data_IF_645013188906
#
_entry.id   IF_645013188906
#
_cell.length_a   1.000
_cell.length_b   1.000
_cell.length_c   1.000
_cell.angle_alpha   90.00
_cell.angle_beta   90.00
_cell.angle_gamma   90.00
#
_symmetry.space_group_name_H-M   'P 1'
#
loop_
_entity.id
_entity.type
_entity.pdbx_description
1 polymer ?
#
# COMPACT_ATOMS: atom_id res chain seq x y z
N UNK A 1 13.16 18.26 -23.42
CA UNK A 1 11.40 17.79 -23.18
C UNK A 1 11.41 17.90 -21.84
N UNK A 2 9.73 17.56 -20.87
CA UNK A 2 9.58 17.04 -20.22
C UNK A 2 9.57 16.06 -19.04
N UNK A 3 11.11 15.60 -18.90
CA UNK A 3 11.34 14.41 -18.32
C UNK A 3 11.04 14.45 -16.79
N UNK A 4 10.56 13.83 -15.66
CA UNK A 4 11.08 13.08 -14.62
C UNK A 4 11.59 14.02 -13.28
N UNK A 5 11.33 15.16 -13.60
CA UNK A 5 12.15 16.20 -12.54
C UNK A 5 11.08 17.44 -12.23
N UNK A 6 9.81 17.52 -12.38
CA UNK A 6 9.16 18.15 -11.88
C UNK A 6 8.95 17.73 -10.37
N UNK A 7 8.85 18.22 -9.05
CA UNK A 7 8.01 17.25 -7.77
C UNK A 7 6.23 17.15 -7.98
N UNK A 8 6.43 15.92 -7.91
CA UNK A 8 5.28 15.60 -8.57
C UNK A 8 3.26 15.94 -8.70
N UNK A 9 3.59 16.53 -9.61
CA UNK A 9 1.92 16.92 -9.75
C UNK A 9 0.77 15.97 -9.80
N UNK A 10 0.84 15.27 -8.59
CA UNK A 10 -0.09 14.48 -8.47
C UNK A 10 -1.59 14.46 -8.74
N UNK A 11 -2.62 13.69 -8.81
CA UNK A 11 -4.07 13.40 -8.85
C UNK A 11 -4.35 15.10 -9.79
N UNK A 12 -4.38 14.62 -11.11
CA UNK A 12 -4.79 15.67 -12.01
C UNK A 12 -5.24 15.43 -12.99
N UNK A 13 -4.87 13.97 -13.51
CA UNK A 13 -5.11 13.55 -14.73
C UNK A 13 -3.77 14.07 -15.78
N UNK A 14 -2.79 12.93 -15.91
CA UNK A 14 -2.14 13.25 -17.54
C UNK A 14 -2.12 13.88 -18.36
N UNK A 15 -3.63 13.66 -19.11
CA UNK A 15 -3.81 14.18 -20.63
C UNK A 15 -4.67 15.84 -20.18
N UNK A 16 -5.20 15.93 -18.61
CA UNK A 16 -5.92 17.11 -18.29
C UNK A 16 -4.40 18.04 -18.15
N UNK A 17 -3.44 17.21 -17.14
CA UNK A 17 -2.58 18.76 -17.18
C UNK A 17 -1.58 18.86 -18.25
N UNK A 18 -1.25 17.89 -19.28
CA UNK A 18 -0.79 17.98 -20.59
C UNK A 18 -1.84 19.53 -21.67
N UNK A 19 -2.77 19.32 -21.45
CA UNK A 19 -3.55 20.79 -22.23
C UNK A 19 -4.07 21.89 -21.41
N UNK A 20 -3.43 21.96 -19.90
CA UNK A 20 -3.63 22.80 -19.27
C UNK A 20 -3.06 23.94 -19.41
N UNK A 21 -3.50 25.25 -18.98
CA UNK A 21 -3.21 26.71 -19.23
C UNK A 21 -1.97 26.42 -18.07
N UNK A 22 -2.13 26.00 -16.71
CA UNK A 22 -0.74 25.73 -15.80
C UNK A 22 0.50 25.52 -16.43
N UNK A 23 0.45 24.42 -17.46
CA UNK A 23 1.85 23.97 -18.21
C UNK A 23 2.16 24.94 -19.40
N UNK A 24 0.89 25.73 -19.90
CA UNK A 24 0.99 26.63 -21.21
C UNK A 24 1.69 27.48 -20.46
N UNK A 25 1.62 28.46 -19.25
CA UNK A 25 2.26 29.23 -18.76
C UNK A 25 3.81 29.03 -17.92
N UNK A 26 3.55 27.73 -17.32
CA UNK A 26 5.14 27.10 -17.52
C UNK A 26 5.93 27.52 -17.90
N UNK A 27 5.66 26.89 -19.30
CA UNK A 27 6.34 26.47 -20.60
C UNK A 27 6.49 27.51 -21.53
N UNK A 28 6.05 28.91 -20.83
CA UNK A 28 6.31 30.24 -21.36
C UNK A 28 7.67 30.96 -20.42
N UNK A 29 7.62 30.39 -19.05
CA UNK A 29 7.97 31.03 -18.25
C UNK A 29 7.51 32.23 -17.20
N UNK A 30 5.74 32.15 -17.35
CA UNK A 30 4.88 32.50 -16.49
C UNK A 30 4.34 31.95 -15.46
N UNK A 31 5.90 32.00 -14.67
CA UNK A 31 5.68 31.00 -13.18
C UNK A 31 4.71 31.54 -12.22
N UNK A 32 4.52 33.18 -12.11
CA UNK A 32 3.72 33.59 -10.81
C UNK A 32 2.42 33.05 -11.42
N UNK A 33 1.72 33.30 -13.16
CA UNK A 33 0.62 32.92 -13.44
C UNK A 33 0.64 31.61 -13.40
N UNK A 34 1.73 30.52 -13.44
CA UNK A 34 1.59 29.12 -13.24
C UNK A 34 0.71 28.63 -12.00
N UNK A 35 1.72 29.63 -11.34
CA UNK A 35 1.52 28.96 -9.69
C UNK A 35 0.24 29.93 -9.34
N UNK A 36 -0.48 30.72 -9.99
CA UNK A 36 -1.85 30.70 -10.13
C UNK A 36 -3.00 29.77 -10.17
N UNK A 37 -2.47 28.96 -11.50
CA UNK A 37 -3.50 27.71 -12.17
C UNK A 37 -3.90 26.78 -10.83
N UNK A 38 -2.62 26.63 -9.89
CA UNK A 38 -2.95 25.21 -9.02
C UNK A 38 -4.16 25.22 -8.11
N UNK A 39 -4.95 26.48 -7.95
CA UNK A 39 -6.63 26.48 -7.00
C UNK A 39 -7.59 26.11 -7.67
N UNK A 40 -7.29 25.54 -9.35
CA UNK A 40 -8.30 24.76 -10.11
C UNK A 40 -8.42 23.31 -9.94
N UNK A 41 -7.78 22.97 -9.51
CA UNK A 41 -7.28 21.51 -9.55
C UNK A 41 -7.32 20.95 -8.10
N UNK A 42 -8.49 21.45 -7.45
CA UNK A 42 -8.73 21.15 -6.22
C UNK A 42 -10.12 20.36 -6.14
N UNK A 43 -10.54 19.68 -7.52
CA UNK A 43 -12.06 18.88 -7.38
C UNK A 43 -12.22 17.45 -7.66
N UNK A 44 -12.89 16.79 -7.16
CA UNK A 44 -13.21 15.46 -7.76
C UNK A 44 -14.65 15.14 -7.81
N UNK A 45 -14.93 13.78 -8.07
CA UNK A 45 -16.24 13.91 -8.12
C UNK A 45 -16.58 12.94 -6.95
N UNK A 46 -18.21 13.00 -6.19
CA UNK A 46 -18.17 12.31 -5.51
C UNK A 46 -19.89 12.25 -5.61
N UNK A 47 -20.29 11.29 -5.38
CA UNK A 47 -21.82 10.69 -6.19
C UNK A 47 -22.51 11.80 -7.66
N UNK A 48 -21.57 11.70 -8.10
CA UNK A 48 -21.66 12.05 -9.60
C UNK A 48 -21.52 13.58 -9.60
N UNK A 49 -21.50 14.35 -8.75
CA UNK A 49 -21.60 15.24 -8.65
C UNK A 49 -19.87 15.94 -8.28
N UNK A 50 -19.56 17.35 -8.94
CA UNK A 50 -18.16 17.44 -8.64
C UNK A 50 -18.25 18.69 -7.65
N UNK A 51 -16.86 18.41 -6.93
CA UNK A 51 -17.19 18.79 -5.76
C UNK A 51 -15.33 19.27 -5.22
N UNK A 52 -15.09 20.89 -4.56
CA UNK A 52 -13.64 20.40 -3.88
C UNK A 52 -13.53 19.46 -3.08
N UNK A 53 -12.69 18.50 -2.84
CA UNK A 53 -12.29 17.87 -1.70
C UNK A 53 -10.71 18.72 -1.05
N UNK A 54 -11.10 18.39 0.50
CA UNK A 54 -10.27 19.56 1.31
C UNK A 54 -8.98 18.62 1.24
N UNK A 55 -8.33 17.43 0.97
CA UNK A 55 -7.19 17.58 1.35
C UNK A 55 -6.48 17.80 -0.31
N UNK A 56 -7.16 18.07 -1.51
CA UNK A 56 -6.78 18.22 -2.73
C UNK A 56 -6.61 20.14 -2.36
N UNK A 57 -7.35 21.01 -1.53
CA UNK A 57 -7.20 22.08 -1.44
C UNK A 57 -6.17 22.67 -0.81
N UNK A 58 -6.05 21.65 0.36
CA UNK A 58 -4.49 21.33 1.04
C UNK A 58 -3.30 21.29 0.71
N UNK A 59 -3.14 20.32 -0.25
CA UNK A 59 -2.26 19.99 -1.42
C UNK A 59 -1.87 21.03 -2.38
N UNK A 60 -2.52 22.09 -3.02
CA UNK A 60 -2.56 22.72 -3.82
C UNK A 60 -2.03 23.89 -3.60
N UNK A 61 -1.89 24.76 -2.51
CA UNK A 61 -2.03 25.48 -1.65
C UNK A 61 -0.15 25.70 -0.87
N UNK A 62 0.03 24.30 -0.61
CA UNK A 62 1.35 23.74 -0.35
C UNK A 62 2.30 23.24 -1.69
N UNK A 63 1.99 22.79 -2.81
CA UNK A 63 2.72 22.84 -3.85
C UNK A 63 3.06 24.32 -4.28
N UNK A 64 1.67 25.19 -4.75
CA UNK A 64 1.98 27.04 -5.15
C UNK A 64 2.98 27.48 -4.03
N UNK A 65 3.03 27.40 -2.83
CA UNK A 65 4.27 27.25 -1.79
C UNK A 65 5.42 27.16 -1.96
N UNK A 66 5.62 25.90 -2.56
CA UNK A 66 6.70 25.34 -2.90
C UNK A 66 7.43 25.62 -4.52
N UNK A 67 6.53 25.86 -5.38
CA UNK A 67 6.87 26.02 -6.79
C UNK A 67 7.37 27.20 -6.83
N UNK A 68 6.56 28.53 -5.59
CA UNK A 68 7.20 29.69 -5.67
C UNK A 68 8.31 30.04 -4.98
N UNK A 69 8.73 29.59 -3.84
CA UNK A 69 10.16 29.27 -3.28
C UNK A 69 10.86 28.44 -4.20
N UNK A 70 11.00 27.85 -5.19
CA UNK A 70 11.78 27.28 -6.09
C UNK A 70 12.07 28.24 -7.15
N UNK A 71 11.61 29.31 -7.31
CA UNK A 71 11.55 30.32 -8.33
C UNK A 71 11.05 29.92 -10.00
N UNK A 72 10.59 28.51 -10.05
CA UNK A 72 9.83 27.58 -10.59
C UNK A 72 11.17 27.20 -11.15
N UNK A 73 12.17 27.20 -10.59
CA UNK A 73 13.71 26.40 -11.08
C UNK A 73 13.33 24.59 -11.13
N UNK A 74 14.17 23.86 -11.51
CA UNK A 74 14.42 22.37 -11.71
C UNK A 74 16.20 22.72 -10.73
N UNK A 75 15.73 23.43 -9.79
CA UNK A 75 16.69 22.51 -8.47
C UNK A 75 15.96 21.84 -7.15
N UNK A 76 16.37 20.31 -7.71
CA UNK A 76 16.13 19.45 -6.88
C UNK A 76 16.23 19.82 -5.80
N UNK A 77 15.16 19.48 -4.64
CA UNK A 77 15.25 19.44 -2.97
C UNK A 77 15.99 18.40 -2.59
N UNK A 78 16.89 18.85 -1.78
CA UNK A 78 17.83 17.57 -1.20
C UNK A 78 17.62 16.33 -1.42
N UNK A 79 17.26 15.41 -1.64
CA UNK A 79 16.95 14.12 -1.94
C UNK A 79 18.28 13.42 -1.58
N UNK A 80 18.74 13.07 -0.49
CA UNK A 80 19.21 12.23 -0.03
C UNK A 80 19.56 10.44 -0.65
N UNK A 81 20.69 10.50 -1.80
CA UNK A 81 20.13 9.63 -2.37
C UNK A 81 19.87 8.05 -1.92
N UNK A 82 19.09 7.57 -2.22
CA UNK A 82 18.47 6.42 -1.42
C UNK A 82 19.28 5.34 -1.26
N UNK A 83 19.03 4.47 -0.27
CA UNK A 83 19.48 2.93 -0.10
C UNK A 83 19.91 2.22 -1.54
N UNK A 84 18.68 2.17 -2.28
CA UNK A 84 18.78 1.59 -3.32
C UNK A 84 19.72 2.19 -4.76
N UNK A 85 19.61 3.70 -4.67
CA UNK A 85 20.56 4.26 -5.96
C UNK A 85 21.56 4.12 -5.79
N UNK A 86 21.38 4.14 -4.06
CA UNK A 86 23.79 4.30 -3.49
C UNK A 86 24.05 2.48 -4.08
N UNK A 87 23.64 1.64 -4.47
CA UNK A 87 23.90 0.09 -4.75
C UNK A 87 24.74 0.48 -6.62
N UNK A 88 25.71 -0.93 -6.45
CA UNK A 88 26.55 -0.60 -7.43
C UNK A 88 26.78 -2.27 -7.79
N UNK A 89 26.35 -2.69 -7.53
CA UNK A 89 26.54 -4.31 -7.58
C UNK A 89 25.88 -5.09 -6.70
N UNK A 90 25.21 -6.45 -7.28
CA UNK A 90 24.61 -6.85 -6.14
C UNK A 90 25.31 -8.63 -6.33
N UNK A 91 25.18 -9.26 -5.64
CA UNK A 91 26.03 -10.60 -4.95
C UNK A 91 24.56 -11.55 -4.34
N UNK A 92 24.05 -13.12 -4.76
CA UNK A 92 23.70 -14.00 -4.82
C UNK A 92 24.20 -14.88 -4.20
N UNK A 93 23.83 -15.66 -2.44
CA UNK A 93 24.40 -16.17 -1.83
C UNK A 93 23.43 -17.55 -1.42
N UNK A 94 23.89 -18.60 -0.82
CA UNK A 94 22.61 -19.32 -0.12
C UNK A 94 23.30 -19.38 0.83
N UNK A 95 21.99 -19.29 2.05
CA UNK A 95 21.86 -19.71 3.39
C UNK A 95 21.94 -21.41 3.69
N UNK A 96 22.30 -21.71 5.15
CA UNK A 96 22.17 -22.76 5.65
C UNK A 96 20.49 -23.75 5.25
N UNK A 97 19.66 -22.67 5.19
CA UNK A 97 18.17 -22.99 4.92
C UNK A 97 18.40 -22.90 3.64
N UNK A 98 19.23 -23.00 2.92
CA UNK A 98 19.14 -23.41 1.35
C UNK A 98 18.27 -22.31 0.50
N UNK A 99 17.65 -20.69 1.54
CA UNK A 99 17.24 -19.77 0.96
C UNK A 99 18.03 -18.90 -0.44
N UNK A 100 17.63 -18.10 -0.53
CA UNK A 100 18.44 -16.95 -1.60
C UNK A 100 18.86 -15.86 -0.96
N UNK A 101 19.64 -15.50 -1.32
CA UNK A 101 20.22 -14.11 -0.02
C UNK A 101 20.81 -13.08 -0.85
N UNK A 102 20.39 -12.35 -1.26
CA UNK A 102 21.22 -11.17 -2.42
C UNK A 102 21.56 -10.04 -1.84
N UNK A 103 22.51 -9.90 -1.59
CA UNK A 103 23.45 -8.75 -0.54
C UNK A 103 23.91 -7.47 -1.62
N UNK A 104 23.67 -6.47 -1.08
CA UNK A 104 23.17 -5.12 -2.22
C UNK A 104 24.43 -4.34 -1.70
N UNK A 105 25.11 -3.80 -2.86
CA UNK A 105 26.70 -3.31 -2.35
C UNK A 105 26.68 -1.99 -3.11
N UNK A 106 27.37 -1.28 -2.16
CA UNK A 106 28.11 0.37 -2.32
C UNK A 106 29.27 0.02 -2.86
N UNK A 107 30.37 -0.01 -3.81
CA UNK A 107 31.67 -0.56 -3.58
C UNK A 107 31.62 -1.41 -2.43
N UNK A 108 32.54 -1.61 -1.44
CA UNK A 108 32.72 -2.99 -0.19
C UNK A 108 31.77 -2.42 0.88
N UNK A 109 30.84 -1.61 0.69
CA UNK A 109 29.79 -1.26 1.82
C UNK A 109 28.22 -2.19 1.54
N UNK A 110 27.86 -2.69 2.33
CA UNK A 110 26.63 -3.62 2.76
C UNK A 110 25.44 -2.44 2.48
N UNK A 111 24.31 -1.78 1.76
CA UNK A 111 23.34 -1.44 1.88
C UNK A 111 22.28 -1.98 2.46
N UNK A 112 21.77 -2.56 2.05
CA UNK A 112 20.44 -4.12 2.54
C UNK A 112 21.30 -5.49 2.03
N UNK A 113 20.68 -6.08 3.35
CA UNK A 113 20.82 -7.69 2.81
C UNK A 113 19.29 -7.79 2.34
N UNK A 114 18.69 -8.65 1.24
CA UNK A 114 17.51 -9.34 0.79
C UNK A 114 18.03 -11.31 0.88
N UNK A 115 16.67 -11.38 1.81
CA UNK A 115 16.08 -12.89 1.76
C UNK A 115 14.96 -13.67 1.28
N UNK A 116 15.12 -14.11 -0.01
CA UNK A 116 13.86 -14.53 -0.65
C UNK A 116 13.43 -15.86 0.14
N UNK A 117 11.96 -15.67 0.13
CA UNK A 117 11.66 -17.35 0.86
C UNK A 117 11.41 -18.32 0.52
N UNK A 118 11.29 -18.30 -0.62
CA UNK A 118 11.17 -18.77 -1.92
C UNK A 118 12.18 -18.18 -3.20
N UNK A 119 12.73 -19.33 -3.58
CA UNK A 119 13.59 -19.25 -5.39
C UNK A 119 12.86 -18.56 -6.22
N UNK A 120 12.38 -17.72 -6.08
CA UNK A 120 11.43 -17.30 -7.65
C UNK A 120 12.55 -16.41 -8.78
N UNK A 121 12.88 -16.97 -9.63
CA UNK A 121 13.32 -15.74 -10.87
C UNK A 121 12.53 -14.93 -10.89
N UNK A 122 11.24 -15.00 -11.05
CA UNK A 122 10.51 -13.12 -11.56
C UNK A 122 10.63 -12.50 -9.97
N UNK A 123 10.14 -13.09 -8.77
CA UNK A 123 10.69 -12.42 -7.69
C UNK A 123 11.95 -11.19 -7.57
N UNK A 124 13.48 -12.19 -8.00
CA UNK A 124 14.39 -11.79 -8.57
C UNK A 124 13.88 -10.37 -9.42
N UNK A 125 13.87 -10.72 -10.88
CA UNK A 125 13.86 -9.69 -12.06
C UNK A 125 12.75 -8.70 -11.43
N UNK A 126 11.82 -8.62 -10.16
CA UNK A 126 10.59 -7.49 -9.81
C UNK A 126 11.28 -7.06 -8.83
N UNK A 127 12.55 -7.49 -8.29
CA UNK A 127 12.95 -6.63 -7.12
C UNK A 127 14.51 -6.11 -7.74
N UNK A 128 15.08 -6.45 -8.04
CA UNK A 128 15.98 -5.95 -8.86
C UNK A 128 15.88 -4.28 -9.56
N UNK A 129 14.89 -4.09 -10.20
CA UNK A 129 14.95 -2.47 -11.08
C UNK A 129 14.71 -1.39 -9.66
N UNK A 130 14.75 -2.05 -8.17
CA UNK A 130 15.00 -0.45 -7.43
C UNK A 130 16.43 -0.11 -7.52
N UNK A 131 17.47 -1.12 -7.65
CA UNK A 131 18.95 -0.74 -7.52
C UNK A 131 19.45 0.07 -8.93
N UNK A 132 18.85 0.69 -9.52
CA UNK A 132 18.66 1.85 -10.75
C UNK A 132 20.72 1.39 -11.17
N UNK A 133 21.40 1.81 -10.58
CA UNK A 133 22.63 1.95 -10.39
C UNK A 133 23.18 0.50 -9.89
N UNK A 134 22.87 -0.60 -10.02
CA UNK A 134 23.59 -2.11 -10.06
C UNK A 134 24.02 -2.34 -11.54
N UNK A 135 25.19 -2.31 -11.68
CA UNK A 135 25.84 -2.97 -12.82
C UNK A 135 25.83 -4.07 -13.57
N UNK A 136 26.10 -4.95 -12.44
CA UNK A 136 26.24 -6.42 -12.66
C UNK A 136 25.82 -7.77 -10.94
N UNK A 137 24.85 -8.31 -11.58
CA UNK A 137 24.57 -9.73 -10.36
C UNK A 137 25.49 -11.01 -10.66
N UNK A 138 26.36 -10.73 -9.29
CA UNK A 138 27.50 -12.00 -9.35
C UNK A 138 26.89 -13.66 -8.75
N UNK A 139 26.97 -14.53 -8.59
CA UNK A 139 26.53 -15.28 -7.77
C UNK A 139 27.91 -15.92 -6.55
N UNK A 140 27.56 -15.65 -5.38
CA UNK A 140 28.84 -16.08 -4.16
C UNK A 140 29.42 -17.22 -4.67
N UNK A 141 30.43 -17.88 -4.06
CA UNK A 141 31.49 -18.91 -4.05
C UNK A 141 30.57 -19.60 -2.85
N UNK A 142 30.29 -21.18 -2.94
CA UNK A 142 29.29 -21.89 -1.87
C UNK A 142 30.10 -21.95 -0.57
N UNK A 143 31.12 -21.62 -0.23
CA UNK A 143 32.18 -21.07 0.96
C UNK A 143 32.42 -19.91 1.42
N UNK A 144 31.90 -18.96 0.49
CA UNK A 144 31.53 -17.37 0.81
C UNK A 144 30.64 -17.24 1.96
N UNK A 145 30.97 -16.86 3.05
CA UNK A 145 29.83 -16.56 4.44
C UNK A 145 29.27 -14.88 3.92
N UNK A 146 28.08 -15.04 3.86
CA UNK A 146 27.09 -14.03 4.33
C UNK A 146 27.58 -12.69 5.06
N UNK A 147 27.41 -11.74 4.64
CA UNK A 147 28.27 -10.48 5.56
C UNK A 147 26.97 -10.70 6.68
N UNK A 148 27.54 -9.72 8.06
CA UNK A 148 26.48 -9.94 8.58
C UNK A 148 25.48 -8.30 8.19
N UNK A 149 24.40 -8.36 8.82
CA UNK A 149 23.20 -6.91 9.04
C UNK A 149 22.26 -8.06 9.08
N UNK A 150 21.22 -6.57 8.92
CA UNK A 150 19.93 -6.62 8.99
C UNK A 150 19.32 -7.53 7.71
N UNK A 151 18.64 -8.73 7.84
CA UNK A 151 17.92 -9.52 6.80
C UNK A 151 16.54 -8.69 6.58
N UNK A 152 16.30 -8.10 5.16
CA UNK A 152 14.95 -8.05 4.33
C UNK A 152 14.11 -9.15 4.17
N UNK A 153 13.10 -9.35 4.77
CA UNK A 153 12.26 -10.67 4.03
C UNK A 153 11.86 -10.17 2.78
N UNK A 154 11.50 -11.35 2.01
CA UNK A 154 11.15 -10.70 0.52
C UNK A 154 10.26 -11.69 -0.31
N UNK A 155 9.30 -11.49 -0.72
CA UNK A 155 7.85 -12.23 -1.42
C UNK A 155 7.28 -11.82 -1.93
N UNK A 156 6.57 -12.65 -2.81
CA UNK A 156 5.95 -11.96 -3.87
C UNK A 156 4.39 -11.27 -3.31
N UNK A 157 3.48 -10.74 -3.88
CA UNK A 157 2.23 -10.55 -3.27
C UNK A 157 1.30 -11.89 -2.81
N UNK A 158 1.41 -12.79 -4.35
CA UNK A 158 1.37 -14.25 -4.07
C UNK A 158 1.46 -15.18 -3.35
N UNK A 159 2.92 -14.59 -2.40
CA UNK A 159 3.45 -15.18 -1.00
C UNK A 159 3.36 -14.18 -0.04
N UNK A 160 3.04 -13.07 0.12
CA UNK A 160 2.05 -11.94 1.04
C UNK A 160 0.39 -12.56 1.57
N UNK A 161 0.21 -12.87 0.98
CA UNK A 161 -0.97 -14.14 0.50
C UNK A 161 -0.26 -15.86 -0.36
N UNK A 162 -0.59 -16.81 0.21
CA UNK A 162 -0.05 -17.65 -0.03
C UNK A 162 -0.57 -19.12 -0.73
N UNK A 163 -1.37 -19.19 -1.81
CA UNK A 163 -1.25 -18.49 -2.70
C UNK A 163 -0.46 -19.24 -4.19
N UNK A 164 0.66 -18.93 -3.96
CA UNK A 164 1.72 -19.65 -4.87
C UNK A 164 1.71 -20.72 -4.89
N UNK A 165 0.85 -21.65 -4.87
CA UNK A 165 0.90 -22.85 -5.46
C UNK A 165 -0.68 -22.60 -5.63
N UNK A 166 -1.24 -21.53 -6.71
CA UNK A 166 -3.05 -21.33 -6.94
C UNK A 166 -3.17 -23.08 -7.36
N UNK A 167 -4.56 -23.26 -6.56
CA UNK A 167 -4.91 -24.78 -6.32
C UNK A 167 -5.47 -24.68 -7.47
N UNK A 168 -5.14 -26.32 -8.52
CA UNK A 168 -5.62 -26.05 -9.83
C UNK A 168 -7.11 -26.84 -10.12
N UNK A 169 -8.11 -26.09 -9.63
CA UNK A 169 -9.53 -26.66 -9.99
C UNK A 169 -9.61 -27.35 -11.66
N UNK A 170 -9.91 -28.70 -11.30
CA UNK A 170 -10.30 -29.98 -12.17
C UNK A 170 -10.88 -30.12 -12.63
N UNK A 171 -12.41 -29.75 -12.16
CA UNK A 171 -13.81 -29.73 -12.28
C UNK A 171 -14.29 -28.55 -11.57
N UNK A 172 -15.71 -28.59 -11.99
CA UNK A 172 -17.31 -27.65 -11.73
C UNK A 172 -17.50 -28.60 -9.85
N UNK A 173 -17.25 -27.44 -8.92
CA UNK A 173 -17.52 -28.00 -7.75
C UNK A 173 -19.15 -27.04 -7.31
N UNK A 174 -19.83 -28.63 -6.83
CA UNK A 174 -21.04 -28.52 -6.28
C UNK A 174 -21.54 -28.98 -5.26
N UNK A 175 -22.48 -28.75 -4.22
CA UNK A 175 -23.32 -29.01 -3.01
C UNK A 175 -22.88 -30.93 -3.08
N UNK A 176 -22.40 -31.59 -2.50
CA UNK A 176 -22.07 -32.98 -2.57
C UNK A 176 -20.91 -33.34 -3.57
N UNK A 177 -20.25 -32.30 -3.38
CA UNK A 177 -18.67 -33.08 -4.28
C UNK A 177 -17.78 -32.96 -2.70
N UNK A 178 -17.19 -34.34 -3.12
CA UNK A 178 -16.16 -34.83 -2.37
C UNK A 178 -14.51 -34.84 -2.68
N UNK A 179 -13.59 -34.39 -2.20
CA UNK A 179 -12.10 -34.57 -2.75
C UNK A 179 -11.33 -33.50 -1.87
N UNK A 180 -10.27 -33.68 -2.50
CA UNK A 180 -9.02 -32.69 -2.21
C UNK A 180 -8.90 -31.28 -2.77
N UNK A 181 -9.64 -31.37 -3.62
CA UNK A 181 -10.09 -29.63 -4.26
C UNK A 181 -11.15 -29.08 -3.54
N UNK A 182 -12.01 -29.85 -3.02
CA UNK A 182 -13.37 -28.88 -2.19
C UNK A 182 -12.70 -28.87 -0.84
N UNK A 183 -11.60 -28.74 -0.36
CA UNK A 183 -11.17 -28.92 1.21
C UNK A 183 -10.29 -27.73 0.88
N UNK A 184 -9.52 -27.46 -0.73
CA UNK A 184 -8.91 -26.22 -0.54
C UNK A 184 -9.70 -25.11 -0.94
N UNK A 185 -11.46 -25.17 -1.09
CA UNK A 185 -12.31 -24.08 -1.90
C UNK A 185 -12.43 -23.94 -0.51
N UNK A 186 -12.60 -24.36 0.90
CA UNK A 186 -13.27 -24.19 1.81
C UNK A 186 -12.04 -23.40 3.05
N UNK A 187 -10.44 -23.87 2.38
CA UNK A 187 -9.51 -23.13 3.04
C UNK A 187 -9.66 -21.51 2.68
N UNK A 188 -9.96 -21.09 1.38
CA UNK A 188 -9.95 -19.87 1.02
C UNK A 188 -10.93 -19.05 1.16
N UNK A 189 -12.03 -19.61 0.62
CA UNK A 189 -13.36 -18.85 0.79
C UNK A 189 -13.06 -18.21 2.48
N UNK A 190 -12.46 -18.94 3.36
CA UNK A 190 -11.73 -18.45 5.08
C UNK A 190 -11.02 -17.73 4.93
N UNK A 191 -9.43 -17.23 4.04
CA UNK A 191 -8.78 -16.51 4.04
C UNK A 191 -9.48 -14.89 3.64
N UNK A 192 -10.07 -15.06 2.46
CA UNK A 192 -11.05 -13.63 2.05
C UNK A 192 -12.17 -13.36 3.13
N UNK A 193 -12.30 -14.23 3.81
CA UNK A 193 -13.59 -13.48 5.10
C UNK A 193 -14.96 -14.17 5.10
N UNK A 194 -15.05 -15.18 4.24
CA UNK A 194 -16.72 -15.65 3.89
C UNK A 194 -17.01 -17.03 3.88
N UNK A 195 -15.96 -17.76 4.33
CA UNK A 195 -16.46 -19.24 4.86
C UNK A 195 -16.30 -19.53 6.31
N UNK A 196 -17.11 -20.17 6.89
CA UNK A 196 -16.59 -20.61 8.39
C UNK A 196 -16.78 -21.95 8.68
N UNK A 197 -17.09 -23.12 7.80
CA UNK A 197 -17.03 -24.70 8.25
C UNK A 197 -15.73 -25.22 8.15
N UNK A 198 -16.26 -26.28 8.77
CA UNK A 198 -14.99 -27.49 8.70
C UNK A 198 -14.20 -28.00 7.59
N UNK A 199 -12.90 -28.52 7.37
CA UNK A 199 -12.23 -28.76 6.35
C UNK A 199 -12.15 -30.16 6.18
N UNK A 200 -13.42 -30.76 6.05
CA UNK A 200 -13.79 -32.12 5.94
C UNK A 200 -13.41 -32.54 4.13
N UNK A 201 -13.17 -31.64 3.83
CA UNK A 201 -12.82 -32.06 1.84
C UNK A 201 -14.45 -32.37 1.51
N UNK A 202 -15.99 -31.76 1.94
CA UNK A 202 -16.85 -32.46 1.27
C UNK A 202 -17.54 -30.71 1.31
N UNK A 203 -18.59 -31.36 0.30
CA UNK A 203 -19.23 -29.72 -0.10
C UNK A 203 -20.74 -29.70 0.39
N UNK A 204 -20.56 -29.53 1.95
CA UNK A 204 -21.45 -29.46 2.49
C UNK A 204 -22.53 -27.97 2.30
N UNK A 205 -23.89 -27.83 3.07
CA UNK A 205 -24.72 -26.67 2.73
C UNK A 205 -23.79 -25.56 3.17
N UNK A 206 -23.57 -25.50 4.21
CA UNK A 206 -22.34 -24.19 4.83
C UNK A 206 -21.19 -23.50 3.34
N UNK A 207 -20.34 -24.90 3.43
CA UNK A 207 -19.78 -24.20 1.71
C UNK A 207 -20.66 -23.46 0.62
N UNK A 208 -21.63 -24.26 0.48
CA UNK A 208 -22.71 -23.43 -0.50
C UNK A 208 -22.92 -21.67 0.00
N UNK A 209 -23.75 -21.76 0.89
CA UNK A 209 -24.01 -20.22 1.56
C UNK A 209 -22.88 -19.37 1.59
N UNK A 210 -21.52 -19.67 2.24
CA UNK A 210 -20.08 -19.09 1.78
C UNK A 210 -19.97 -18.94 0.70
N UNK A 211 -19.91 -19.32 -0.26
CA UNK A 211 -19.53 -19.24 -1.92
C UNK A 211 -20.97 -18.21 -2.42
N UNK A 212 -22.38 -18.60 -1.34
CA UNK A 212 -23.10 -17.68 -2.24
C UNK A 212 -23.16 -16.21 -1.28
N UNK A 213 -22.82 -15.95 -0.07
CA UNK A 213 -21.95 -14.77 0.33
C UNK A 213 -21.08 -13.92 -0.23
N UNK A 214 -20.15 -14.89 -0.48
CA UNK A 214 -18.83 -14.43 -1.25
C UNK A 214 -19.02 -13.89 -2.69
N UNK A 215 -19.77 -14.62 -3.37
CA UNK A 215 -20.34 -14.36 -4.85
C UNK A 215 -21.53 -13.06 -4.67
N UNK A 216 -22.37 -12.74 -3.39
CA UNK A 216 -23.23 -11.73 -3.13
C UNK A 216 -21.86 -10.23 -3.23
N UNK A 217 -20.79 -10.25 -2.45
CA UNK A 217 -19.61 -9.31 -1.78
C UNK A 217 -18.58 -9.13 -3.00
N UNK A 218 -18.79 -10.07 -3.80
CA UNK A 218 -17.72 -9.99 -5.50
C UNK A 218 -18.34 -10.09 -6.69
N UNK A 219 -19.55 -10.25 -6.87
CA UNK A 219 -20.47 -10.89 -8.33
C UNK A 219 -21.75 -10.00 -7.99
N UNK A 220 -22.38 -9.82 -6.81
CA UNK A 220 -23.81 -8.90 -6.86
C UNK A 220 -24.59 -10.21 -6.13
N UNK A 221 -26.17 -9.45 -6.21
CA UNK A 221 -27.32 -10.10 -4.85
C UNK A 221 -27.91 -11.06 -5.81
N UNK A 222 -28.14 -10.67 -7.35
CA UNK A 222 -28.31 -11.95 -8.36
C UNK A 222 -27.97 -13.52 -8.66
N UNK A 223 -27.27 -13.88 -7.52
CA UNK A 223 -26.31 -15.45 -7.61
C UNK A 223 -26.97 -16.27 -6.69
N UNK A 224 -27.88 -16.69 -6.21
CA UNK A 224 -28.67 -17.41 -5.59
C UNK A 224 -27.98 -18.61 -5.87
N UNK A 225 -26.94 -18.84 -6.26
CA UNK A 225 -26.78 -20.55 -6.77
C UNK A 225 -25.03 -20.90 -6.11
N UNK A 226 -24.69 -21.77 -5.57
CA UNK A 226 -23.50 -22.12 -4.46
C UNK A 226 -22.26 -22.86 -5.89
N UNK A 227 -22.91 -22.52 -6.64
CA UNK A 227 -21.67 -23.54 -8.18
C UNK A 227 -20.44 -23.01 -8.13
N UNK A 228 -19.58 -23.30 -7.65
CA UNK A 228 -17.80 -22.77 -7.87
C UNK A 228 -17.69 -23.53 -8.73
N UNK A 229 -17.73 -22.67 -9.93
CA UNK A 229 -16.81 -23.04 -11.34
C UNK A 229 -15.01 -22.52 -11.10
N UNK A 230 -14.31 -22.56 -12.52
CA UNK A 230 -12.80 -22.02 -12.15
C UNK A 230 -13.09 -20.52 -12.23
N UNK A 231 -13.78 -20.29 -12.25
CA UNK A 231 -14.58 -17.91 -12.10
C UNK A 231 -14.52 -17.89 -10.70
N UNK A 232 -15.69 -18.88 -9.86
CA UNK A 232 -15.23 -18.29 -8.34
C UNK A 232 -14.64 -18.75 -7.79
N UNK A 233 -13.57 -20.05 -8.34
CA UNK A 233 -12.21 -20.03 -7.64
C UNK A 233 -11.57 -19.54 -7.77
N UNK A 234 -10.90 -18.58 -8.61
CA UNK A 234 -9.54 -17.76 -8.45
C UNK A 234 -9.93 -16.72 -7.61
N UNK A 235 -10.86 -16.30 -7.80
CA UNK A 235 -11.07 -14.81 -7.22
C UNK A 235 -11.05 -15.30 -5.63
N UNK A 236 -11.47 -15.98 -4.71
CA UNK A 236 -10.33 -16.74 -3.50
C UNK A 236 -9.26 -16.06 -3.33
N UNK A 237 -7.98 -16.48 -4.29
CA UNK A 237 -7.00 -16.33 -4.40
C UNK A 237 -6.63 -14.99 -3.53
N UNK A 238 -7.29 -13.55 -3.39
CA UNK A 238 -7.16 -12.88 -2.55
C UNK A 238 -6.06 -11.60 -2.70
N UNK A 239 -5.69 -10.75 -1.91
CA UNK A 239 -4.50 -9.65 -1.71
C UNK A 239 -4.65 -9.39 0.14
N UNK A 240 -3.86 -9.16 0.85
CA UNK A 240 -3.46 -9.55 2.15
C UNK A 240 -3.37 -8.36 3.41
N UNK A 241 -3.15 -8.94 4.33
CA UNK A 241 -2.78 -9.55 5.59
C UNK A 241 -2.68 -8.98 7.33
N UNK A 242 -2.44 -10.11 8.25
CA UNK A 242 -2.99 -9.18 9.90
C UNK A 242 -1.97 -9.72 11.64
N UNK A 243 -2.43 -9.35 12.15
CA UNK A 243 -1.84 -8.77 13.62
C UNK A 243 -1.43 -9.12 14.75
N UNK A 244 -1.01 -8.59 15.95
CA UNK A 244 0.20 -8.96 17.11
C UNK A 244 -1.10 -9.12 18.47
N UNK A 245 -1.00 -8.99 19.68
CA UNK A 245 -1.91 -9.64 20.57
C UNK A 245 -2.41 -8.70 21.62
N UNK A 246 -3.66 -8.59 23.18
CA UNK A 246 -4.82 -8.36 23.19
C UNK A 246 -4.24 -8.52 25.06
N UNK A 247 -4.92 -7.42 25.60
CA UNK A 247 -4.95 -6.95 27.32
C UNK A 247 -6.29 -6.16 27.29
N UNK A 248 -6.77 -6.48 28.76
CA UNK A 248 -8.17 -6.31 29.39
C UNK A 248 -8.30 -4.32 29.43
N UNK A 249 -9.33 -4.19 28.96
CA UNK A 249 -9.81 -2.71 28.92
C UNK A 249 -9.67 -1.88 30.30
N UNK A 250 -8.76 -0.85 30.02
CA UNK A 250 -8.78 0.29 31.11
C UNK A 250 -9.67 1.53 30.33
N UNK A 251 -10.07 2.49 30.60
CA UNK A 251 -10.32 3.79 29.72
C UNK A 251 -9.52 3.96 28.85
N UNK A 252 -8.55 3.62 27.92
CA UNK A 252 -7.73 4.09 26.96
C UNK A 252 -8.69 4.43 25.98
N UNK A 253 -8.15 5.42 24.74
CA UNK A 253 -8.43 5.79 23.45
C UNK A 253 -9.02 4.43 22.71
N UNK A 254 -9.68 4.68 21.70
CA UNK A 254 -9.65 3.80 20.34
C UNK A 254 -8.92 4.51 19.35
N UNK A 255 -7.84 3.69 18.54
CA UNK A 255 -6.69 4.72 18.53
C UNK A 255 -6.03 3.52 16.91
N UNK A 256 -5.61 3.94 15.95
CA UNK A 256 -4.68 3.44 15.21
C UNK A 256 -3.45 3.23 15.39
N UNK A 257 -2.48 2.44 14.64
CA UNK A 257 -0.69 3.13 14.86
C UNK A 257 -0.05 2.55 13.41
N UNK A 258 0.92 3.34 13.05
CA UNK A 258 1.45 2.24 11.68
C UNK A 258 2.85 2.12 12.25
N UNK A 259 3.31 1.21 11.92
CA UNK A 259 4.54 0.71 12.54
C UNK A 259 5.45 -0.17 11.03
N UNK A 260 6.48 0.11 11.03
CA UNK A 260 7.09 -0.56 9.83
C UNK A 260 8.00 -2.23 10.19
N UNK A 261 8.37 -3.16 8.97
CA UNK A 261 8.60 -4.30 9.24
C UNK A 261 9.44 -4.50 8.70
N UNK A 262 10.37 -5.76 8.64
CA UNK A 262 11.63 -5.76 8.15
C UNK A 262 11.48 -6.55 6.67
N UNK A 263 10.22 -6.75 6.17
CA UNK A 263 9.47 -7.44 5.01
C UNK A 263 9.35 -6.49 3.60
N UNK A 264 9.67 -6.60 2.59
CA UNK A 264 9.26 -5.97 1.51
C UNK A 264 8.53 -6.72 0.33
N UNK A 265 7.30 -6.29 -0.37
CA UNK A 265 7.10 -6.97 -0.89
C UNK A 265 7.48 -6.97 -2.85
N UNK A 266 6.36 -7.89 -3.43
CA UNK A 266 6.93 -7.99 -4.68
C UNK A 266 7.48 -6.50 -5.70
N UNK A 267 7.23 -5.69 -5.31
CA UNK A 267 7.69 -4.31 -5.71
C UNK A 267 8.80 -3.53 -5.29
N UNK A 268 9.18 -4.32 -3.86
CA UNK A 268 10.22 -3.69 -3.27
C UNK A 268 10.03 -2.37 -2.32
N UNK A 269 8.33 -2.05 -2.02
CA UNK A 269 7.73 -1.75 -0.81
C UNK A 269 8.08 -2.63 0.36
N UNK A 270 8.69 -1.47 1.20
CA UNK A 270 8.72 -2.11 2.67
C UNK A 270 7.32 -2.66 3.42
N UNK A 271 6.56 -3.72 3.55
CA UNK A 271 5.41 -3.86 3.81
C UNK A 271 5.51 -3.50 5.51
N UNK A 272 3.85 -2.74 6.12
CA UNK A 272 4.16 -1.78 6.75
C UNK A 272 2.78 -2.97 7.85
N UNK A 273 2.70 -2.31 9.04
CA UNK A 273 1.63 -2.62 9.93
C UNK A 273 0.87 -1.63 10.60
N UNK A 274 -0.69 -1.60 9.74
CA UNK A 274 -1.62 -0.66 10.34
C UNK A 274 -2.55 -1.52 11.69
N UNK A 275 -1.69 -0.96 12.79
CA UNK A 275 -2.26 -1.60 14.09
C UNK A 275 -3.48 -0.85 14.52
N UNK A 276 -4.41 -1.23 15.39
CA UNK A 276 -6.03 -0.52 15.68
C UNK A 276 -5.79 -1.20 16.76
N UNK A 277 -6.14 -0.43 17.79
CA UNK A 277 -6.31 -0.55 19.55
C UNK A 277 -7.85 0.15 19.69
N UNK A 278 -8.61 -1.30 20.39
CA UNK A 278 -9.76 -0.70 21.03
C UNK A 278 -9.47 -1.30 22.44
N UNK A 279 -10.12 0.55 22.98
CA UNK A 279 -9.85 0.57 24.51
C UNK A 279 -8.38 0.44 24.85
N UNK A 280 -7.33 0.93 24.24
CA UNK A 280 -6.17 0.76 24.25
C UNK A 280 -5.70 -0.86 23.92
N UNK A 281 -6.06 -1.92 23.40
CA UNK A 281 -6.00 -3.04 23.20
C UNK A 281 -6.04 -3.84 21.51
N UNK A 282 -5.24 -4.37 21.11
CA UNK A 282 -4.74 -4.59 19.63
C UNK A 282 -5.39 -5.35 19.03
N UNK A 283 -6.29 -5.26 18.26
CA UNK A 283 -7.28 -6.06 17.70
C UNK A 283 -7.49 -6.68 16.77
N UNK A 284 -7.57 -6.06 15.22
CA UNK A 284 -7.38 -6.69 13.66
C UNK A 284 -6.71 -5.71 13.06
N UNK A 285 -5.40 -6.46 12.17
CA UNK A 285 -4.74 -5.62 11.31
C UNK A 285 -4.59 -5.60 10.01
N UNK A 286 -4.47 -4.59 9.28
CA UNK A 286 -4.13 -4.93 7.39
C UNK A 286 -2.84 -4.63 7.89
N UNK A 287 -1.95 -5.15 6.73
CA UNK A 287 -0.64 -5.13 5.99
C UNK A 287 -0.71 -4.10 4.91
N UNK A 288 0.06 -2.76 5.42
CA UNK A 288 -0.34 -1.48 4.21
C UNK A 288 0.93 -1.48 3.36
N UNK A 289 0.86 -0.13 2.84
CA UNK A 289 2.05 -0.18 2.16
C UNK A 289 1.89 1.62 2.15
N UNK A 290 2.89 2.11 2.26
CA UNK A 290 3.24 4.08 2.13
C UNK A 290 4.30 4.58 1.63
N UNK A 291 4.47 5.47 0.65
CA UNK A 291 5.67 5.97 0.02
C UNK A 291 6.39 4.62 -0.89
N UNK A 292 6.44 5.18 -2.43
CA UNK A 292 7.34 4.67 -3.41
C UNK A 292 8.66 3.61 -3.11
N UNK A 293 8.24 2.73 -3.67
CA UNK A 293 10.02 2.19 -3.93
C UNK A 293 11.37 2.71 -3.62
N UNK A 294 12.37 2.90 -3.10
CA UNK A 294 13.10 3.61 -2.84
C UNK A 294 13.21 4.91 -2.73
N UNK A 295 11.98 5.26 -2.27
CA UNK A 295 11.05 6.68 -1.89
C UNK A 295 11.34 6.74 -0.22
N UNK A 296 11.08 5.38 0.35
CA UNK A 296 10.21 4.83 1.43
C UNK A 296 11.86 5.37 2.45
N UNK A 297 11.89 6.88 2.60
CA UNK A 297 12.47 7.67 3.49
C UNK A 297 11.83 7.40 4.98
N UNK A 298 11.55 7.12 5.63
CA UNK A 298 11.05 6.93 7.17
C UNK A 298 11.68 8.08 7.97
N UNK A 299 10.90 9.01 8.06
CA UNK A 299 11.52 10.31 9.00
C UNK A 299 10.55 11.08 9.84
N UNK A 300 11.07 12.13 10.63
CA UNK A 300 10.38 12.63 11.58
C UNK A 300 10.18 14.08 10.70
N UNK A 301 8.48 14.69 11.48
CA UNK A 301 7.63 15.29 10.52
C UNK A 301 8.89 16.80 10.29
N UNK A 302 9.75 17.27 11.01
CA UNK A 302 10.56 18.13 10.41
C UNK A 302 11.45 17.50 9.25
N UNK A 303 11.54 16.93 9.45
CA UNK A 303 12.21 16.26 8.17
C UNK A 303 12.21 15.63 6.58
N UNK A 304 10.27 15.06 6.92
CA UNK A 304 10.04 15.00 5.57
C UNK A 304 9.66 15.82 4.96
N UNK A 305 9.62 15.61 3.68
CA UNK A 305 9.02 17.02 2.67
C UNK A 305 7.71 17.13 1.58
N UNK A 306 7.28 17.62 1.16
CA UNK A 306 6.28 17.72 0.38
C UNK A 306 6.68 16.95 -0.97
N UNK A 307 5.79 16.43 -1.39
CA UNK A 307 6.22 16.09 -3.13
C UNK A 307 7.46 14.44 -3.05
N UNK A 308 7.67 14.37 -1.84
CA UNK A 308 8.99 13.55 -1.73
C UNK A 308 8.64 11.79 -2.49
N UNK A 309 7.37 11.43 -2.45
CA UNK A 309 6.97 9.95 -2.43
C UNK A 309 7.35 9.11 -1.15
N UNK A 310 7.78 10.20 -0.17
CA UNK A 310 8.27 9.54 1.46
C UNK A 310 6.97 8.82 1.72
N UNK A 311 7.08 8.06 2.87
CA UNK A 311 5.77 7.73 3.80
C UNK A 311 4.98 9.12 4.70
N UNK A 312 4.42 8.81 5.25
CA UNK A 312 3.52 9.21 6.93
C UNK A 312 4.91 9.65 7.54
N UNK A 313 5.52 11.04 7.81
CA UNK A 313 6.20 11.57 9.03
C UNK A 313 5.95 10.62 10.24
N UNK A 314 6.56 10.32 10.88
CA UNK A 314 7.09 9.96 12.56
C UNK A 314 5.99 10.90 13.00
N UNK A 315 4.68 10.93 13.59
CA UNK A 315 4.17 11.50 14.54
C UNK A 315 2.69 11.14 14.85
N UNK A 316 1.83 11.93 15.53
CA UNK A 316 0.37 12.10 15.55
C UNK A 316 -0.49 12.33 14.39
N UNK A 317 -1.64 11.94 13.88
CA UNK A 317 -1.92 12.18 12.99
C UNK A 317 -3.83 11.92 13.14
N UNK A 318 -4.84 12.93 12.87
CA UNK A 318 -6.39 12.98 12.97
C UNK A 318 -6.62 12.54 11.97
N UNK A 319 -8.14 11.36 11.90
CA UNK A 319 -8.64 10.61 10.59
C UNK A 319 -9.89 11.09 10.87
N UNK A 320 -10.18 11.86 9.79
CA UNK A 320 -11.63 12.16 8.95
C UNK A 320 -12.12 11.00 8.58
N UNK A 321 -13.73 11.73 8.35
CA UNK A 321 -14.58 11.13 7.74
C UNK A 321 -14.77 10.21 6.42
N UNK A 322 -15.44 9.08 6.29
CA UNK A 322 -15.37 7.99 4.90
C UNK A 322 -15.91 9.39 4.26
N UNK A 323 -15.13 9.31 2.68
CA UNK A 323 -15.49 9.53 1.78
C UNK A 323 -16.13 8.83 0.86
N UNK A 324 -17.15 8.74 0.47
CA UNK A 324 -17.34 7.85 -1.05
C UNK A 324 -17.83 8.37 -2.33
N UNK A 325 -16.95 7.91 -3.55
CA UNK A 325 -16.88 8.45 -4.61
C UNK A 325 -18.07 8.60 -5.05
N UNK A 326 -18.94 6.97 -4.77
CA UNK A 326 -20.37 6.92 -6.01
C UNK A 326 -20.94 6.29 -4.46
N UNK A 327 -21.74 6.64 -3.55
CA UNK A 327 -22.67 6.02 -2.84
C UNK A 327 -22.00 5.08 -2.01
N UNK A 328 -22.77 5.40 -0.33
CA UNK A 328 -21.87 4.43 0.70
C UNK A 328 -22.01 3.32 0.87
N UNK A 329 -20.81 2.42 0.96
CA UNK A 329 -21.07 0.95 0.85
C UNK A 329 -20.77 0.57 -0.86
N UNK A 330 -20.78 1.72 -1.98
CA UNK A 330 -20.26 0.93 -2.81
C UNK A 330 -18.86 0.39 -3.26
N UNK A 331 -18.77 -0.36 -2.93
CA UNK A 331 -16.95 -0.46 -3.21
C UNK A 331 -16.94 -1.31 -4.62
N UNK A 332 -17.79 -1.44 -5.53
CA UNK A 332 -17.63 -1.56 -6.75
C UNK A 332 -18.33 -0.44 -7.84
N UNK A 333 -18.85 0.79 -7.20
CA UNK A 333 -19.04 2.11 -8.12
C UNK A 333 -18.15 2.59 -8.63
N UNK A 334 -18.46 4.07 -8.91
CA UNK A 334 -17.45 5.51 -9.33
C UNK A 334 -15.93 5.11 -8.73
N UNK A 335 -14.53 6.10 -9.02
CA UNK A 335 -13.63 5.54 -8.17
C UNK A 335 -12.98 7.13 -7.89
N UNK A 336 -12.46 7.33 -6.89
CA UNK A 336 -11.13 8.24 -6.87
C UNK A 336 -10.30 8.24 -8.06
N UNK A 337 -9.69 9.60 -8.57
CA UNK A 337 -8.59 9.31 -9.47
C UNK A 337 -7.30 8.81 -8.68
N UNK A 338 -6.05 8.75 -9.53
CA UNK A 338 -4.90 8.06 -9.10
C UNK A 338 -4.74 7.27 -8.56
N UNK A 339 -5.57 6.22 -8.40
CA UNK A 339 -5.29 5.04 -7.80
C UNK A 339 -5.61 5.29 -6.35
N UNK A 340 -7.12 5.50 -5.96
CA UNK A 340 -7.57 6.02 -4.47
C UNK A 340 -8.35 5.04 -4.76
N UNK A 341 -9.12 4.30 -5.22
CA UNK A 341 -10.43 4.01 -5.63
C UNK A 341 -11.59 4.36 -5.06
N UNK A 342 -13.09 3.57 -5.03
CA UNK A 342 -14.27 4.01 -4.57
C UNK A 342 -14.29 4.88 -3.45
N UNK A 343 -13.54 4.85 -2.41
CA UNK A 343 -13.75 5.35 -0.95
C UNK A 343 -12.23 5.52 -0.42
N UNK A 344 -11.80 7.03 -0.02
CA UNK A 344 -11.24 7.50 0.76
C UNK A 344 -11.19 7.92 2.10
N UNK A 345 -10.26 8.31 3.14
CA UNK A 345 -10.22 8.55 4.10
C UNK A 345 -9.18 9.87 4.93
N UNK A 346 -9.40 10.79 4.46
CA UNK A 346 -7.96 11.82 4.59
C UNK A 346 -7.56 11.85 6.53
N UNK A 347 -6.25 12.01 6.19
CA UNK A 347 -5.26 12.31 7.38
C UNK A 347 -4.82 14.05 7.90
N UNK A 348 -4.88 14.53 8.71
CA UNK A 348 -4.77 15.52 9.06
C UNK A 348 -3.35 15.74 9.93
N UNK A 349 -1.94 16.10 10.11
CA UNK A 349 -0.87 16.12 10.92
C UNK A 349 -1.05 16.90 12.44
N UNK A 350 -1.06 16.46 13.30
CA UNK A 350 -0.98 16.81 14.36
C UNK A 350 -0.12 18.06 15.70
N UNK A 351 0.69 16.42 15.55
CA UNK A 351 2.15 16.94 16.52
C UNK A 351 3.24 15.71 16.72
N UNK A 352 4.50 15.65 16.89
CA UNK A 352 4.97 17.01 17.52
C UNK A 352 5.14 18.08 16.37
N UNK A 353 4.72 19.69 16.62
CA UNK A 353 5.22 20.75 15.34
C UNK A 353 4.51 20.46 14.41
N UNK A 354 5.34 20.68 13.24
CA UNK A 354 4.71 20.80 11.83
C UNK A 354 5.15 20.23 10.91
N UNK A 355 4.16 19.86 9.94
CA UNK A 355 5.14 19.17 8.66
C UNK A 355 4.88 19.80 7.41
N UNK A 356 5.56 19.32 6.28
CA UNK A 356 5.38 19.92 5.12
C UNK A 356 4.25 19.12 4.42
N UNK A 357 3.80 18.06 4.97
CA UNK A 357 2.81 16.81 4.38
C UNK A 357 1.22 17.23 4.57
N UNK A 358 0.65 17.09 3.27
CA UNK A 358 -0.50 17.30 3.33
C UNK A 358 -1.28 16.62 2.22
N UNK A 359 -2.56 16.55 2.12
CA UNK A 359 -3.44 15.34 1.82
C UNK A 359 -2.89 14.14 1.16
N UNK A 360 -2.79 13.44 2.51
CA UNK A 360 -2.53 12.37 3.01
C UNK A 360 -3.58 11.70 3.53
N UNK A 361 -4.01 10.04 2.61
CA UNK A 361 -5.55 9.75 2.74
C UNK A 361 -5.02 8.25 2.96
N UNK A 362 -6.54 7.82 3.36
CA UNK A 362 -6.30 6.38 4.08
C UNK A 362 -6.75 5.54 2.94
N UNK A 363 -6.38 4.86 1.74
CA UNK A 363 -7.24 4.37 1.00
C UNK A 363 -6.78 2.99 0.44
N UNK A 364 -7.42 1.94 -0.52
CA UNK A 364 -6.78 1.35 -1.44
C UNK A 364 -5.88 1.34 -2.40
N UNK A 365 -5.23 0.45 -2.32
CA UNK A 365 -3.68 0.33 -3.48
C UNK A 365 -4.81 0.16 -5.14
N UNK A 366 -5.62 0.83 -5.04
CA UNK A 366 -6.89 0.42 -6.56
C UNK A 366 -5.77 0.29 -7.75
N UNK A 367 -4.50 0.83 -8.19
CA UNK A 367 -3.99 0.37 -9.23
C UNK A 367 -2.64 0.46 -9.18
N UNK A 368 -2.48 -0.80 -8.01
CA UNK A 368 -1.20 -1.23 -7.44
C UNK A 368 -0.26 -1.98 -8.60
N UNK A 369 0.73 -1.58 -9.37
CA UNK A 369 1.30 -2.64 -10.58
C UNK A 369 2.71 -2.18 -10.43
N UNK A 370 3.67 -2.80 -11.17
CA UNK A 370 5.06 -2.25 -11.13
C UNK A 370 5.37 -1.00 -11.70
N UNK A 371 4.60 -0.26 -12.57
CA UNK A 371 4.62 1.23 -12.45
C UNK A 371 3.72 2.17 -12.12
N UNK A 372 3.41 1.34 -11.17
CA UNK A 372 2.42 2.24 -10.12
C UNK A 372 2.47 1.26 -8.47
N UNK A 373 3.96 1.21 -7.85
CA UNK A 373 4.15 0.05 -6.97
C UNK A 373 4.42 0.22 -5.59
N UNK A 374 3.17 1.26 -5.24
CA UNK A 374 3.02 2.18 -3.87
C UNK A 374 2.82 3.84 -3.73
N UNK A 375 2.36 4.32 -3.29
CA UNK A 375 1.61 5.47 -2.72
C UNK A 375 2.39 6.66 -3.01
N UNK A 376 2.21 8.07 -3.33
CA UNK A 376 3.40 8.82 -3.08
C UNK A 376 2.66 9.41 -1.84
N UNK A 377 3.29 8.64 -0.63
CA UNK A 377 3.01 9.02 0.66
C UNK A 377 1.26 8.87 1.35
N UNK A 378 0.50 8.32 0.86
CA UNK A 378 -0.58 7.85 1.65
C UNK A 378 -0.67 6.11 2.36
N UNK A 379 -1.84 6.12 2.92
CA UNK A 379 -2.15 4.60 3.39
C UNK A 379 -3.10 4.19 2.62
N UNK A 380 -1.96 2.38 1.92
CA UNK A 380 -2.89 1.76 0.80
C UNK A 380 -3.04 0.43 1.36
N UNK A 381 -4.38 0.21 1.29
CA UNK A 381 -4.41 -1.35 1.74
C UNK A 381 -4.29 -1.88 0.60
N UNK A 382 -3.53 -3.19 0.42
CA UNK A 382 -3.48 -4.09 -0.96
C UNK A 382 -4.57 -4.52 -1.56
N UNK A 383 -5.93 -4.62 -0.57
CA UNK A 383 -7.05 -5.68 -1.19
C UNK A 383 -8.62 -4.83 -0.81
N UNK A 384 -9.37 -4.99 -1.64
CA UNK A 384 -10.87 -4.92 -0.39
C UNK A 384 -11.67 -5.21 0.32
N UNK A 385 -11.02 -6.87 0.63
CA UNK A 385 -11.75 -7.27 2.25
C UNK A 385 -10.97 -6.26 3.44
N UNK A 386 -9.50 -6.10 2.63
CA UNK A 386 -8.72 -5.01 4.04
C UNK A 386 -9.30 -3.94 4.07
N UNK A 387 -9.54 -3.22 3.32
CA UNK A 387 -10.70 -2.21 3.07
C UNK A 387 -11.69 -1.95 3.84
N UNK A 388 -12.66 -3.15 3.31
CA UNK A 388 -13.54 -3.07 3.97
C UNK A 388 -13.75 -3.63 6.01
N UNK A 389 -12.67 -4.34 6.20
CA UNK A 389 -12.17 -4.29 7.50
C UNK A 389 -11.58 -2.65 7.90
N UNK A 390 -10.96 -2.02 7.39
CA UNK A 390 -10.72 -0.32 7.93
C UNK A 390 -12.28 0.20 7.88
N UNK A 391 -12.88 0.08 7.34
CA UNK A 391 -14.04 0.70 7.01
C UNK A 391 -14.79 0.18 8.09
N UNK A 392 -14.66 -0.87 8.54
CA UNK A 392 -15.68 -1.69 9.57
C UNK A 392 -14.64 -0.88 10.90
N UNK A 393 -13.61 -1.12 11.19
CA UNK A 393 -13.24 -0.39 12.59
C UNK A 393 -13.24 1.05 12.70
N UNK A 394 -13.61 1.76 11.47
CA UNK A 394 -13.65 2.94 11.37
C UNK A 394 -15.11 3.43 11.96
N UNK A 395 -16.22 2.42 12.08
CA UNK A 395 -17.69 2.42 12.50
C UNK A 395 -17.81 1.86 13.33
N UNK A 396 -17.20 0.94 13.66
CA UNK A 396 -17.03 0.11 15.39
C UNK A 396 -16.57 1.05 16.67
N UNK A 397 -15.41 1.72 16.39
CA UNK A 397 -15.67 2.45 17.58
C UNK A 397 -14.69 4.12 17.52
N UNK A 398 -14.84 4.60 15.91
CA UNK A 398 -14.70 5.84 15.31
C UNK A 398 -12.98 6.21 16.31
N UNK A 399 -11.84 5.19 16.01
CA UNK A 399 -10.85 5.68 16.71
C UNK A 399 -9.95 6.72 15.44
N UNK A 400 -10.57 8.19 16.14
CA UNK A 400 -9.98 9.14 15.17
C UNK A 400 -8.56 9.79 15.54
N UNK A 401 -7.68 9.24 16.83
CA UNK A 401 -5.99 9.15 16.92
C UNK A 401 -5.80 8.20 15.49
N UNK A 402 -4.88 8.51 15.33
CA UNK A 402 -3.77 7.72 13.91
C UNK A 402 -2.62 8.30 14.35
N UNK A 403 -1.61 7.48 15.29
CA UNK A 403 0.09 7.51 15.77
C UNK A 403 0.54 6.42 14.71
N UNK A 404 2.15 7.30 14.43
CA UNK A 404 2.99 6.99 13.11
C UNK A 404 4.22 6.81 13.96
N UNK A 405 4.69 5.38 13.76
CA UNK A 405 6.03 5.07 14.57
C UNK A 405 7.16 4.24 13.61
N UNK A 406 8.16 5.34 13.64
CA UNK A 406 9.56 5.07 12.67
C UNK A 406 10.49 4.10 13.88
N UNK A 407 10.60 4.30 15.34
CA UNK A 407 11.61 4.48 16.67
C UNK A 407 12.33 5.31 15.91
N UNK A 408 12.03 6.51 15.72
CA UNK A 408 13.02 7.96 15.57
C UNK A 408 12.59 8.55 16.73
N UNK A 409 11.50 8.53 17.81
CA UNK A 409 11.97 9.18 18.99
C UNK A 409 10.71 10.19 19.08
N UNK A 410 10.39 10.43 18.32
CA UNK A 410 9.04 11.71 18.17
C UNK A 410 7.57 11.41 17.87
N UNK A 411 6.99 10.38 17.72
CA UNK A 411 5.69 9.96 18.20
C UNK A 411 5.62 9.77 19.15
N UNK A 412 4.34 10.84 19.16
CA UNK A 412 3.49 10.68 20.81
C UNK A 412 3.21 9.25 20.80
N UNK A 413 2.47 8.80 22.67
CA UNK A 413 2.18 7.60 23.16
C UNK A 413 0.64 8.14 23.17
N UNK A 414 -0.03 7.16 22.58
CA UNK A 414 -1.52 6.94 22.62
C UNK A 414 -2.20 6.77 24.10
#
# INVERSE_FOLDING_TARGET
MIGNGFAEFNNVGTGAFQSSTLLKKLNQGDYQGAANEFSRWVNGVVNGVKQSLPGLVSRRADEKRLFLKAGGEKKPLEDEISKQDKVTWLEGYRDENKKTVVVAWNGGKVEEILTLEKFNKELLANVFPQYKNARYYVTAPGNKRIPPGERISVFEISDIYNSDKLPKLNRVLVRGSEGSDVKILQERLKDLGYYLGELDAIFGRQTELAVIDFKKDYFGITTDNATVESITWKKLWGDPLPKPPVLPPTSKKNYLLLTKTSRKDRYGCYVLHLDYFKSGKLEDRLEVCCGAPGRQFFRTAARSRAMTGEPLPEGKWYINDIIWADGQDNYYGQIFQSGIGPVTVPLDYIEPGTTERSAIEIHIDWNRNYGSPGTVGCIATYNIADYKRFITWLRDTDPRDLYVDWKLGTSPKP
#
